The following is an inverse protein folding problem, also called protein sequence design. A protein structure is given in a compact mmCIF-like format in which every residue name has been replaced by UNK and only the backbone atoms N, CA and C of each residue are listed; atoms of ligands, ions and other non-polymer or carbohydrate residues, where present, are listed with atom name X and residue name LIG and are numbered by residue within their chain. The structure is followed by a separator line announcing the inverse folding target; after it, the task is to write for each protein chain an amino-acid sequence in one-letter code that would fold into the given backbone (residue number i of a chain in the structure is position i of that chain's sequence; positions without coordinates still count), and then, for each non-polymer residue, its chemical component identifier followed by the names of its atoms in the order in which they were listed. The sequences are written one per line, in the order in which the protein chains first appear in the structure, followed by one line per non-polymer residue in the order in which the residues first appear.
data_IF_013685311887
#
_entry.id   IF_013685311887
#
_cell.length_a   1.000
_cell.length_b   1.000
_cell.length_c   1.000
_cell.angle_alpha   90.00
_cell.angle_beta   90.00
_cell.angle_gamma   90.00
#
_symmetry.space_group_name_H-M   'P 1'
#
loop_
_entity.id
_entity.type
_entity.pdbx_description
1 polymer ?
#
# COMPACT_ATOMS: atom_id res chain seq x y z
N UNK A 1 0.90 -10.14 -12.23
CA UNK A 1 0.49 -8.75 -11.58
C UNK A 1 -0.13 -8.63 -10.21
N UNK A 2 0.81 -8.34 -9.61
CA UNK A 2 1.06 -7.88 -8.37
C UNK A 2 0.22 -6.14 -8.52
N UNK A 3 -0.45 -5.99 -7.62
CA UNK A 3 -0.51 -4.29 -7.36
C UNK A 3 0.20 -3.63 -7.24
N UNK A 4 1.66 -4.09 -6.96
CA UNK A 4 3.03 -3.55 -7.23
C UNK A 4 3.83 -3.21 -8.16
N UNK A 5 2.40 -4.59 -9.29
CA UNK A 5 3.34 -4.43 -10.83
C UNK A 5 2.33 -4.25 -11.50
N UNK A 6 1.18 -3.01 -11.27
CA UNK A 6 0.28 -2.58 -12.46
C UNK A 6 1.26 -1.67 -13.58
N UNK A 7 1.50 -1.71 -14.48
CA UNK A 7 2.41 -0.76 -15.11
C UNK A 7 1.18 0.24 -16.20
N UNK A 8 1.56 1.59 -15.96
CA UNK A 8 0.85 2.77 -16.85
C UNK A 8 1.44 2.46 -18.36
N UNK A 9 0.95 3.56 -19.01
CA UNK A 9 1.48 3.10 -20.57
C UNK A 9 3.06 3.55 -20.68
N UNK A 10 3.45 4.14 -19.37
CA UNK A 10 4.76 4.88 -19.43
C UNK A 10 6.10 4.28 -18.68
N UNK A 11 5.84 2.97 -18.40
CA UNK A 11 7.39 2.01 -18.38
C UNK A 11 7.08 2.70 -16.71
N UNK A 12 6.45 3.00 -15.92
CA UNK A 12 6.65 2.46 -14.32
C UNK A 12 5.48 2.00 -13.22
N UNK A 13 6.07 1.11 -12.71
CA UNK A 13 4.66 0.31 -11.69
C UNK A 13 3.83 1.24 -10.89
N UNK A 14 2.31 1.13 -10.54
CA UNK A 14 1.56 1.75 -10.21
C UNK A 14 2.05 1.81 -8.48
N UNK A 15 2.89 0.85 -8.15
CA UNK A 15 3.53 1.55 -6.66
C UNK A 15 4.24 2.53 -6.35
N UNK A 16 5.12 2.52 -7.61
CA UNK A 16 6.29 3.71 -8.38
C UNK A 16 5.26 4.96 -8.05
N UNK A 17 4.53 5.04 -8.45
CA UNK A 17 3.29 6.31 -9.23
C UNK A 17 3.38 6.64 -7.54
N UNK A 18 2.39 6.08 -6.63
CA UNK A 18 2.36 6.57 -5.39
C UNK A 18 2.86 6.13 -4.45
N UNK A 19 3.84 5.86 -4.16
CA UNK A 19 4.81 5.57 -2.91
C UNK A 19 6.56 5.72 -3.55
N UNK A 20 7.55 6.14 -2.58
CA UNK A 20 8.87 6.60 -3.09
C UNK A 20 9.65 5.13 -2.39
N UNK A 21 10.71 4.92 -2.79
CA UNK A 21 11.38 4.07 -1.77
C UNK A 21 11.04 2.46 -1.69
N UNK A 22 10.11 1.64 -3.12
CA UNK A 22 9.20 0.50 -2.62
C UNK A 22 10.25 -0.04 -2.53
N UNK A 23 10.41 -1.71 -1.64
CA UNK A 23 11.05 -2.54 -1.13
C UNK A 23 9.71 -3.72 -0.67
N UNK A 24 9.95 -5.03 -1.65
CA UNK A 24 9.40 -6.13 -1.36
C UNK A 24 10.20 -7.33 -0.82
N UNK A 25 10.18 -7.44 0.17
CA UNK A 25 10.97 -8.97 0.54
C UNK A 25 10.08 -9.81 0.47
N UNK A 26 10.15 -10.81 -0.36
CA UNK A 26 9.30 -12.81 0.19
C UNK A 26 10.07 -12.88 1.35
N UNK A 27 9.05 -13.33 2.39
CA UNK A 27 9.42 -13.71 3.42
C UNK A 27 9.30 -15.39 3.38
N UNK A 28 8.53 -15.74 3.12
CA UNK A 28 7.85 -16.90 2.80
C UNK A 28 7.30 -17.39 1.60
N UNK A 29 7.07 -18.93 1.29
CA UNK A 29 6.27 -19.26 -0.06
C UNK A 29 5.50 -20.52 0.50
N UNK A 30 4.34 -20.54 0.45
CA UNK A 30 3.46 -21.63 1.16
C UNK A 30 2.62 -22.08 -0.30
N UNK A 31 2.49 -23.10 0.43
CA UNK A 31 1.16 -24.39 -0.69
C UNK A 31 0.29 -23.82 0.36
N UNK A 32 -1.01 -23.47 -0.37
CA UNK A 32 -2.63 -23.10 0.38
C UNK A 32 -3.17 -24.23 -0.11
N UNK A 33 -3.21 -24.63 -1.30
CA UNK A 33 -3.99 -25.60 -1.86
C UNK A 33 -3.40 -26.28 -3.12
N UNK A 34 -4.02 -27.54 -3.68
CA UNK A 34 -3.05 -28.10 -4.80
C UNK A 34 -3.22 -26.62 -6.28
N UNK A 35 -3.89 -25.90 -6.10
CA UNK A 35 -3.87 -24.84 -7.35
C UNK A 35 -3.59 -23.33 -7.10
N UNK A 36 -3.33 -23.14 -6.09
CA UNK A 36 -2.30 -21.55 -4.58
C UNK A 36 -1.73 -21.80 -4.21
N UNK A 37 -0.26 -20.74 -4.19
CA UNK A 37 0.43 -20.59 -3.53
C UNK A 37 -0.04 -19.22 -2.72
N UNK A 38 0.97 -18.94 -1.60
CA UNK A 38 0.43 -18.02 -1.00
C UNK A 38 2.09 -17.19 -0.89
N UNK A 39 2.36 -16.71 -0.93
CA UNK A 39 3.59 -15.37 -0.70
C UNK A 39 3.28 -14.82 0.70
N UNK A 40 3.84 -14.78 1.77
CA UNK A 40 3.99 -14.20 2.45
C UNK A 40 4.84 -13.40 2.52
N UNK A 41 5.31 -11.56 2.55
CA UNK A 41 5.87 -10.45 2.38
C UNK A 41 6.12 -9.39 3.11
N UNK A 42 6.88 -8.67 3.43
CA UNK A 42 7.38 -7.46 3.86
C UNK A 42 7.33 -6.27 2.72
N UNK A 43 6.54 -5.24 3.05
CA UNK A 43 6.40 -4.23 1.63
C UNK A 43 7.21 -3.24 2.62
N UNK A 44 8.83 -2.47 2.61
CA UNK A 44 9.06 -1.15 2.47
C UNK A 44 8.41 -0.26 2.01
N UNK A 45 8.17 0.96 2.00
CA UNK A 45 7.14 2.13 1.25
C UNK A 45 7.71 3.62 1.93
N UNK A 46 8.10 4.60 1.44
CA UNK A 46 8.22 5.98 1.52
C UNK A 46 7.09 6.91 1.22
N UNK A 47 6.13 7.70 2.31
CA UNK A 47 5.15 8.37 2.43
C UNK A 47 6.23 9.22 1.59
N UNK A 48 5.75 10.06 0.15
CA UNK A 48 6.16 11.16 -0.41
C UNK A 48 5.05 12.60 -0.99
N UNK A 49 5.21 13.42 -1.24
CA UNK A 49 4.51 14.23 -1.62
C UNK A 49 3.53 13.73 -2.25
N UNK A 50 4.05 12.98 -3.57
CA UNK A 50 2.93 12.01 -4.11
C UNK A 50 2.21 11.08 -3.67
N UNK A 51 2.56 10.52 -2.44
CA UNK A 51 1.70 9.80 -1.90
C UNK A 51 0.27 10.41 -1.11
N UNK A 52 0.61 11.49 -0.66
CA UNK A 52 -0.09 12.63 -0.04
C UNK A 52 -1.41 13.29 -0.80
N UNK A 53 -0.54 13.39 -2.13
CA UNK A 53 -1.34 14.36 -3.22
C UNK A 53 -2.56 12.99 -4.00
N UNK A 54 -1.80 12.13 -3.52
CA UNK A 54 -2.55 11.17 -4.93
C UNK A 54 -3.56 10.06 -4.04
N UNK A 55 -2.84 9.61 -2.59
CA UNK A 55 -3.91 9.02 -1.84
C UNK A 55 -4.69 9.81 -0.61
N UNK A 56 -3.82 10.05 -0.07
CA UNK A 56 -4.77 11.11 0.79
C UNK A 56 -4.58 12.50 0.48
N UNK A 57 -5.58 13.06 -0.64
CA UNK A 57 -5.66 14.60 -0.85
C UNK A 57 -6.29 15.55 -0.40
N UNK A 58 -7.31 14.78 0.86
CA UNK A 58 -7.31 15.42 2.12
C UNK A 58 -6.77 16.23 2.62
N UNK A 59 -5.58 15.43 3.12
CA UNK A 59 -4.74 15.88 4.33
C UNK A 59 -3.55 16.98 3.68
N UNK A 60 -3.41 16.66 1.60
CA UNK A 60 -2.83 18.16 1.23
C UNK A 60 -2.94 19.01 1.35
N UNK A 61 -3.88 19.65 2.26
CA UNK A 61 -4.23 21.03 2.53
C UNK A 61 -3.31 22.12 3.11
N UNK A 62 -3.34 22.77 2.66
CA UNK A 62 -2.80 23.77 3.57
C UNK A 62 -3.99 24.78 4.42
N UNK A 63 -3.65 24.45 5.68
CA UNK A 63 -4.81 25.38 6.55
C UNK A 63 -4.99 26.66 6.01
N UNK A 64 -6.40 27.08 6.61
CA UNK A 64 -6.42 28.63 6.02
C UNK A 64 -5.10 29.73 6.47
N UNK A 65 -3.93 29.29 6.72
CA UNK A 65 -2.55 30.08 7.24
C UNK A 65 -1.93 29.72 6.44
N UNK A 66 -2.08 28.90 5.10
CA UNK A 66 -0.96 28.44 4.08
C UNK A 66 0.08 27.17 4.98
N UNK A 67 0.05 26.28 5.75
CA UNK A 67 0.61 25.94 6.92
C UNK A 67 0.06 23.98 6.97
N UNK A 68 1.19 23.20 6.54
CA UNK A 68 1.00 21.73 6.62
C UNK A 68 0.23 21.18 7.56
N UNK A 69 -0.79 20.36 7.64
CA UNK A 69 -1.71 19.75 8.76
C UNK A 69 -0.33 19.00 9.26
N UNK A 70 -0.90 18.70 10.73
CA UNK A 70 0.09 17.97 11.42
C UNK A 70 0.57 16.41 11.33
N UNK A 71 -0.86 16.37 10.62
CA UNK A 71 -1.15 15.01 9.80
C UNK A 71 0.06 14.27 8.91
N UNK A 72 -0.07 15.27 7.67
CA UNK A 72 0.85 15.87 6.93
C UNK A 72 1.96 15.78 6.96
N UNK A 73 2.59 16.25 8.05
CA UNK A 73 4.02 16.85 8.39
C UNK A 73 4.27 15.07 9.14
N UNK A 74 3.50 14.56 9.90
CA UNK A 74 3.99 13.44 10.57
C UNK A 74 3.85 12.28 9.46
N UNK A 75 2.94 12.11 8.48
CA UNK A 75 3.03 10.74 7.44
C UNK A 75 4.17 11.18 6.37
N UNK A 76 4.53 12.47 6.11
CA UNK A 76 5.50 12.59 5.05
C UNK A 76 6.78 12.12 5.23
N UNK A 77 7.81 11.39 4.02
CA UNK A 77 8.62 10.83 4.31
C UNK A 77 8.72 9.79 5.91
N UNK A 78 7.71 9.33 6.30
CA UNK A 78 7.62 8.20 6.98
C UNK A 78 7.75 7.11 5.98
N UNK A 79 8.06 5.95 6.87
CA UNK A 79 8.84 4.86 5.90
C UNK A 79 7.72 3.83 6.56
N UNK A 80 7.00 3.35 5.71
CA UNK A 80 5.60 2.44 6.00
C UNK A 80 6.98 0.85 5.94
N UNK A 81 6.22 -0.26 7.04
CA UNK A 81 7.01 -1.41 7.07
C UNK A 81 5.51 -2.27 7.02
N UNK A 82 4.74 -2.81 5.90
CA UNK A 82 3.55 -3.25 5.93
C UNK A 82 3.84 -5.07 5.73
N UNK A 83 2.99 -5.35 6.70
CA UNK A 83 3.16 -7.03 6.24
C UNK A 83 2.20 -7.35 5.20
N UNK A 84 2.28 -7.99 4.63
CA UNK A 84 1.82 -8.35 3.86
C UNK A 84 1.51 -10.12 3.11
N UNK A 85 0.07 -10.44 2.13
CA UNK A 85 0.91 -11.12 1.41
C UNK A 85 -0.08 -11.67 0.50
N UNK A 86 0.31 -12.24 -1.03
CA UNK A 86 0.15 -12.32 -2.27
C UNK A 86 -0.47 -13.59 -2.68
N UNK A 87 -1.81 -14.05 -2.91
CA UNK A 87 -2.34 -15.11 -3.27
C UNK A 87 -2.58 -15.39 -4.59
N UNK A 88 -1.62 -16.18 -5.24
CA UNK A 88 -1.71 -16.89 -6.58
C UNK A 88 -2.93 -18.00 -6.46
N UNK A 89 -3.58 -18.11 -7.87
CA UNK A 89 -4.30 -19.10 -8.29
C UNK A 89 -3.91 -19.93 -9.77
N UNK A 90 -3.84 -20.78 -9.35
CA UNK A 90 -2.98 -21.68 -10.86
C UNK A 90 -4.51 -22.18 -11.84
N UNK A 91 -3.90 -22.35 -13.19
CA UNK A 91 -5.12 -22.58 -13.73
C UNK A 91 -4.36 -23.55 -14.55
N UNK A 92 -4.03 -24.95 -14.18
CA UNK A 92 -4.15 -26.09 -14.63
C UNK A 92 -4.05 -26.82 -16.37
N UNK A 93 -5.37 -25.99 -16.60
CA UNK A 93 -5.71 -26.28 -18.13
C UNK A 93 -5.24 -25.32 -18.75
N UNK A 94 -4.54 -24.35 -18.60
CA UNK A 94 -4.14 -22.98 -19.52
C UNK A 94 -2.31 -23.28 -18.79
N UNK A 95 -1.66 -23.99 -17.98
CA UNK A 95 -0.47 -24.14 -16.88
C UNK A 95 -0.18 -22.84 -16.82
N UNK A 96 -0.96 -21.53 -16.15
CA UNK A 96 -0.56 -20.22 -16.10
C UNK A 96 -1.53 -20.01 -14.58
N UNK A 97 -0.64 -18.77 -13.92
CA UNK A 97 -1.13 -18.12 -13.02
C UNK A 97 -2.66 -17.71 -13.80
N UNK A 98 -3.60 -18.08 -12.74
CA UNK A 98 -5.13 -17.29 -13.81
C UNK A 98 -5.83 -15.77 -12.43
N UNK A 99 -5.48 -15.96 -11.05
CA UNK A 99 -5.51 -14.71 -10.22
C UNK A 99 -4.46 -14.31 -9.28
N UNK A 100 -4.55 -13.00 -8.85
CA UNK A 100 -3.75 -12.73 -8.21
C UNK A 100 -4.39 -11.95 -7.01
N UNK A 101 -4.59 -11.53 -5.50
CA UNK A 101 -4.84 -11.34 -4.73
C UNK A 101 -4.23 -11.18 -3.41
N UNK A 102 -3.88 -9.32 -3.50
CA UNK A 102 -2.74 -8.72 -2.43
C UNK A 102 -3.21 -8.04 -1.53
N UNK A 103 -3.18 -7.92 -0.03
CA UNK A 103 -3.23 -7.91 0.98
C UNK A 103 -1.97 -6.95 1.89
N UNK A 104 -2.14 -6.11 2.30
CA UNK A 104 -0.94 -5.37 2.93
C UNK A 104 -1.35 -4.38 4.16
N UNK A 105 -0.97 -4.85 5.43
CA UNK A 105 -1.34 -4.13 6.61
C UNK A 105 -0.55 -2.64 6.76
N UNK A 106 -1.09 -2.04 6.44
CA UNK A 106 -1.37 -0.49 6.37
C UNK A 106 -1.60 0.29 8.01
N UNK A 107 -2.24 -0.24 8.57
CA UNK A 107 -2.97 -0.12 10.12
C UNK A 107 -2.47 0.41 11.15
N UNK A 108 -1.49 -0.59 10.97
CA UNK A 108 -0.44 -1.61 12.01
C UNK A 108 1.03 -0.39 12.35
N UNK A 109 1.22 0.30 11.15
CA UNK A 109 2.41 0.85 10.53
C UNK A 109 1.79 2.26 11.23
N UNK A 110 0.62 2.98 10.78
CA UNK A 110 0.44 4.18 10.83
C UNK A 110 0.28 4.38 12.82
N UNK A 111 -0.99 3.25 13.03
CA UNK A 111 -1.25 3.04 14.41
C UNK A 111 -0.13 3.43 15.34
N UNK A 112 1.57 2.51 15.51
CA UNK A 112 2.44 3.31 15.52
C UNK A 112 3.08 4.43 14.91
N UNK A 113 2.67 5.06 14.32
CA UNK A 113 3.64 6.31 13.89
C UNK A 113 2.38 7.58 14.66
N UNK A 114 0.93 7.25 14.68
CA UNK A 114 0.40 8.17 15.30
C UNK A 114 -0.05 8.06 16.59
N UNK A 115 0.33 7.06 17.21
CA UNK A 115 0.09 6.83 18.90
C UNK A 115 -1.46 6.72 19.22
N UNK A 116 -2.43 6.99 18.51
CA UNK A 116 -3.76 6.54 18.51
C UNK A 116 -4.84 6.08 17.45
N UNK A 117 -5.85 5.83 17.63
CA UNK A 117 -6.86 4.82 16.37
C UNK A 117 -7.54 6.37 16.18
N UNK A 118 -7.73 7.51 16.52
CA UNK A 118 -8.51 8.67 16.14
C UNK A 118 -7.87 9.23 14.69
N UNK A 119 -6.46 9.27 15.23
CA UNK A 119 -5.51 10.26 14.15
C UNK A 119 -5.76 9.05 12.85
N UNK A 120 -5.58 7.77 13.02
CA UNK A 120 -5.62 6.71 12.10
C UNK A 120 -6.92 6.50 11.35
N UNK A 121 -8.05 7.31 12.01
CA UNK A 121 -8.90 7.19 11.55
C UNK A 121 -9.15 8.41 10.38
N UNK A 122 -8.87 9.65 10.97
CA UNK A 122 -8.68 10.91 10.03
C UNK A 122 -7.80 10.90 9.30
N UNK A 123 -7.02 9.72 9.12
CA UNK A 123 -6.05 9.95 7.62
C UNK A 123 -6.56 9.31 6.91
N UNK A 124 -7.89 7.78 6.84
CA UNK A 124 -7.91 7.00 6.47
C UNK A 124 -9.71 7.69 5.63
N UNK A 125 -9.81 8.49 6.60
CA UNK A 125 -11.38 9.41 6.38
C UNK A 125 -11.03 10.52 4.84
N UNK A 126 -11.47 9.64 3.76
CA UNK A 126 -11.60 10.38 2.72
C UNK A 126 -10.15 10.08 1.69
N UNK A 127 -9.54 9.18 2.30
CA UNK A 127 -8.42 8.30 1.67
C UNK A 127 -8.89 7.59 0.06
N UNK A 128 -8.14 7.69 -0.79
CA UNK A 128 -8.34 6.71 -1.94
C UNK A 128 -7.08 5.54 -1.89
N UNK A 129 -6.84 5.02 -0.43
CA UNK A 129 -6.48 3.67 -0.30
C UNK A 129 -7.00 2.81 1.01
N UNK A 130 -7.04 2.04 1.49
CA UNK A 130 -7.81 1.15 2.34
C UNK A 130 -6.98 1.01 3.60
N UNK A 131 -7.08 0.12 4.55
CA UNK A 131 -6.11 -0.14 5.96
C UNK A 131 -5.55 -1.35 5.32
N UNK A 132 -5.65 -2.02 4.70
CA UNK A 132 -5.36 -3.15 3.83
C UNK A 132 -4.74 -3.04 2.56
N UNK A 133 -4.01 -1.18 2.71
CA UNK A 133 -3.25 -0.66 1.16
C UNK A 133 -3.65 -1.34 -0.13
N UNK A 134 -5.28 -1.36 -0.50
CA UNK A 134 -5.97 -1.27 -1.51
C UNK A 134 -6.01 0.08 -1.83
N UNK A 135 -5.66 0.20 -3.63
CA UNK A 135 -5.99 1.62 -3.84
C UNK A 135 -7.14 1.12 -4.49
N UNK A 136 -8.30 2.52 -3.93
CA UNK A 136 -9.80 2.89 -4.37
C UNK A 136 -9.82 3.56 -5.82
N UNK A 137 -9.77 2.86 -6.74
CA UNK A 137 -9.93 3.88 -8.14
C UNK A 137 -11.46 4.05 -8.51
#
# INVERSE_FOLDING_TARGET
MDVFALHPPNGRSMSSWCFDDVRVDLDRLEKDSANSLRAITTTRATISHDTLRVLFPHLNGHGKNGKQSLLECKLLRYRLIMRGSVRFEWDDRADRVSSMDTQSDMLTPLLRLLGNLEDVNRVFQGALVTTDCRILV
#
